data_IF_679507993099
#
_entry.id   IF_679507993099
#
_cell.length_a   1.000
_cell.length_b   1.000
_cell.length_c   1.000
_cell.angle_alpha   90.00
_cell.angle_beta   90.00
_cell.angle_gamma   90.00
#
_symmetry.space_group_name_H-M   'P 1'
#
loop_
_entity.id
_entity.type
_entity.pdbx_description
1 polymer ?
#
# COMPACT_ATOMS: atom_id res chain seq x y z
N UNK A 1 18.62 9.19 -7.79
CA UNK A 1 18.56 8.02 -8.47
C UNK A 1 16.73 8.02 -8.24
N UNK A 2 16.63 6.83 -8.94
CA UNK A 2 14.87 6.60 -8.64
C UNK A 2 14.48 5.81 -7.52
N UNK A 3 13.85 5.97 -6.88
CA UNK A 3 13.48 4.72 -6.17
C UNK A 3 12.86 3.53 -6.41
N UNK A 4 12.71 2.36 -5.53
CA UNK A 4 11.83 1.32 -6.02
C UNK A 4 10.43 1.20 -6.63
N UNK A 5 9.84 2.46 -5.80
CA UNK A 5 8.71 2.38 -5.89
C UNK A 5 8.01 3.40 -7.56
N UNK A 6 9.67 3.83 -7.44
CA UNK A 6 9.63 5.25 -8.89
C UNK A 6 9.31 3.99 -10.12
N UNK A 7 10.37 2.95 -10.30
CA UNK A 7 10.52 1.61 -11.21
C UNK A 7 9.19 1.01 -10.91
N UNK A 8 8.71 0.86 -9.91
CA UNK A 8 7.42 0.13 -9.64
C UNK A 8 6.02 1.10 -10.70
N UNK A 9 6.09 2.36 -10.04
CA UNK A 9 4.86 3.18 -11.61
C UNK A 9 5.57 3.29 -12.93
N UNK A 10 6.79 3.27 -13.39
CA UNK A 10 6.87 3.29 -14.52
C UNK A 10 6.96 2.29 -14.96
N UNK A 11 6.50 0.55 -14.39
CA UNK A 11 6.24 -0.45 -15.15
C UNK A 11 8.18 -0.93 -15.22
N UNK A 12 8.92 -0.88 -14.42
CA UNK A 12 10.12 -1.22 -14.95
C UNK A 12 10.05 -2.54 -13.89
N UNK A 13 9.92 -2.65 -12.69
CA UNK A 13 9.12 -3.55 -11.61
C UNK A 13 8.11 -3.80 -11.57
N UNK A 14 7.62 -5.18 -11.84
CA UNK A 14 6.47 -5.54 -11.78
C UNK A 14 6.05 -5.45 -10.36
N UNK A 15 4.39 -5.10 -10.31
CA UNK A 15 3.26 -5.34 -8.95
C UNK A 15 2.62 -5.90 -8.83
N UNK A 16 1.68 -5.98 -7.90
CA UNK A 16 0.18 -6.54 -8.08
C UNK A 16 -0.80 -5.47 -7.42
N UNK A 17 -1.02 -4.63 -8.67
CA UNK A 17 -1.71 -3.27 -8.55
C UNK A 17 -2.77 -3.47 -8.00
N UNK A 18 -3.45 -2.60 -6.96
CA UNK A 18 -4.85 -2.68 -6.11
C UNK A 18 -5.78 -1.54 -6.71
N UNK A 19 -4.97 -0.24 -6.83
CA UNK A 19 -5.54 0.95 -7.54
C UNK A 19 -4.54 1.64 -8.26
N UNK A 20 -4.96 2.57 -8.67
CA UNK A 20 -4.23 4.20 -9.30
C UNK A 20 -4.71 4.55 -10.11
N UNK A 21 -4.60 5.79 -9.80
CA UNK A 21 -5.15 7.42 -10.71
C UNK A 21 -3.75 7.84 -11.32
N UNK A 22 -4.21 8.76 -11.53
CA UNK A 22 -3.01 9.60 -12.30
C UNK A 22 -1.77 10.15 -11.33
N UNK A 23 -2.22 10.39 -10.61
CA UNK A 23 -1.05 11.00 -9.22
C UNK A 23 -1.27 9.73 -8.08
N UNK A 24 -1.37 8.91 -8.21
CA UNK A 24 -1.36 7.49 -6.88
C UNK A 24 -1.64 6.20 -7.49
N UNK A 25 -0.67 5.61 -6.99
CA UNK A 25 -0.66 4.14 -6.81
C UNK A 25 -0.62 3.01 -5.79
N UNK A 26 -1.51 2.30 -5.12
CA UNK A 26 -1.51 1.54 -4.32
C UNK A 26 -1.36 -0.35 -4.93
N UNK A 27 -0.64 -0.93 -4.31
CA UNK A 27 -0.36 -2.32 -4.58
C UNK A 27 0.42 -3.16 -3.19
N UNK A 28 0.26 -4.35 -3.45
CA UNK A 28 -0.01 -5.24 -2.10
C UNK A 28 2.11 -4.87 -2.22
N UNK A 29 2.61 -5.26 -0.68
CA UNK A 29 3.44 -5.49 0.09
C UNK A 29 4.22 -6.56 -0.54
N UNK A 30 5.48 -7.00 -1.28
CA UNK A 30 6.02 -8.17 -1.65
C UNK A 30 6.23 -8.77 -0.13
N UNK A 31 6.66 -7.92 0.52
CA UNK A 31 7.66 -8.77 2.16
C UNK A 31 6.42 -8.22 3.25
N UNK A 32 5.43 -8.59 3.07
CA UNK A 32 4.08 -7.98 4.02
C UNK A 32 3.92 -8.75 4.80
N UNK A 33 3.68 -8.42 6.14
CA UNK A 33 3.54 -8.61 7.55
C UNK A 33 2.47 -8.98 7.91
N UNK A 34 1.08 -8.96 6.97
CA UNK A 34 -0.27 -9.17 6.90
C UNK A 34 -0.66 -9.86 5.51
N UNK A 35 -1.45 -10.95 5.46
CA UNK A 35 -2.04 -10.95 3.81
C UNK A 35 -3.04 -9.63 4.19
N UNK A 36 -3.00 -8.83 2.90
CA UNK A 36 -3.47 -7.96 2.02
C UNK A 36 -2.34 -7.35 2.24
N UNK A 37 -1.55 -6.74 3.33
CA UNK A 37 -0.59 -5.81 3.15
C UNK A 37 -0.55 -4.95 1.91
N UNK A 38 -1.01 -3.89 2.00
CA UNK A 38 -1.12 -2.84 0.65
C UNK A 38 -0.29 -1.03 1.27
N UNK A 39 0.28 -1.35 -0.09
CA UNK A 39 1.33 0.38 0.16
C UNK A 39 0.37 1.32 -0.63
N UNK A 40 -0.01 2.56 -0.06
CA UNK A 40 -0.08 3.30 -0.97
C UNK A 40 0.84 4.59 -1.18
N UNK A 41 0.82 5.37 -2.88
CA UNK A 41 2.23 5.90 -2.66
C UNK A 41 2.04 7.24 -3.68
N UNK A 42 2.15 8.14 -3.31
CA UNK A 42 1.95 9.06 -4.81
C UNK A 42 3.04 9.10 -5.76
N UNK A 43 2.58 9.26 -7.33
CA UNK A 43 3.59 9.19 -8.60
C UNK A 43 4.76 10.23 -8.29
N UNK A 44 4.76 11.41 -7.82
CA UNK A 44 5.98 12.20 -7.67
C UNK A 44 6.71 11.38 -6.50
N UNK A 45 7.90 11.18 -6.65
CA UNK A 45 8.82 10.75 -5.34
C UNK A 45 9.25 12.03 -4.69
N UNK A 46 8.67 11.70 -3.01
CA UNK A 46 9.03 12.80 -2.12
C UNK A 46 9.16 11.62 -1.07
N UNK A 47 10.46 12.08 -0.59
CA UNK A 47 10.98 10.63 0.49
C UNK A 47 10.19 10.73 1.70
N UNK A 48 10.04 12.18 2.10
CA UNK A 48 9.45 12.41 4.06
C UNK A 48 8.15 12.88 2.99
N UNK A 49 7.12 12.25 3.86
CA UNK A 49 5.48 12.27 4.21
C UNK A 49 4.97 13.84 4.20
N UNK A 50 5.94 14.30 5.34
CA UNK A 50 5.37 15.62 5.59
C UNK A 50 5.88 16.78 4.31
N UNK A 51 6.83 16.69 3.58
CA UNK A 51 7.52 17.29 2.91
C UNK A 51 6.13 17.41 1.38
N UNK A 52 5.07 16.51 1.57
CA UNK A 52 4.34 16.46 0.21
C UNK A 52 3.36 17.76 0.60
N UNK A 53 3.38 18.72 -0.28
CA UNK A 53 2.37 19.36 -0.80
C UNK A 53 0.96 19.24 0.01
N UNK A 54 0.22 20.75 0.51
CA UNK A 54 -0.59 20.17 1.25
C UNK A 54 -2.25 19.44 0.77
N UNK A 55 -2.23 20.59 -0.63
CA UNK A 55 -2.90 19.50 -1.73
C UNK A 55 -2.77 18.18 -1.86
N UNK A 56 -1.71 18.13 -2.37
CA UNK A 56 -1.22 16.55 -2.63
C UNK A 56 -1.14 15.60 -1.84
N UNK A 57 -1.08 15.80 -0.51
CA UNK A 57 -0.93 15.66 0.92
C UNK A 57 -2.53 14.99 1.11
N UNK A 58 -3.26 16.27 1.16
CA UNK A 58 -5.20 15.88 1.42
C UNK A 58 -5.29 14.63 0.25
N UNK A 59 -4.89 14.84 -0.74
CA UNK A 59 -5.89 13.84 -2.31
C UNK A 59 -5.03 12.62 -1.63
N UNK A 60 -3.96 12.06 -1.37
CA UNK A 60 -3.09 11.02 -1.06
C UNK A 60 -3.89 10.66 -0.13
N UNK A 61 -4.48 10.97 1.09
CA UNK A 61 -5.29 10.18 2.84
C UNK A 61 -6.13 10.21 1.69
N UNK A 62 -6.87 11.03 1.05
CA UNK A 62 -8.34 10.56 0.30
C UNK A 62 -8.29 9.52 -0.57
N UNK A 63 -7.00 9.16 -1.42
CA UNK A 63 -7.39 7.76 -1.90
C UNK A 63 -7.02 6.47 -1.41
N UNK A 64 -6.14 6.93 0.03
CA UNK A 64 -5.69 5.41 0.56
C UNK A 64 -7.23 5.71 1.58
N UNK A 65 -7.74 6.38 1.45
CA UNK A 65 -9.13 5.79 2.58
C UNK A 65 -10.05 5.28 1.37
N UNK A 66 -10.03 5.43 0.17
CA UNK A 66 -10.49 4.70 -0.81
C UNK A 66 -10.60 3.30 -0.65
N UNK A 67 -8.99 3.05 -1.07
CA UNK A 67 -8.43 1.63 -0.96
C UNK A 67 -8.29 0.96 -0.05
N UNK A 68 -8.46 1.59 1.60
CA UNK A 68 -8.65 0.88 3.00
C UNK A 68 -10.28 0.70 3.00
N UNK A 69 -11.07 1.28 2.40
CA UNK A 69 -12.84 1.05 2.38
C UNK A 69 -12.68 -0.60 1.38
N UNK A 70 -12.34 -0.64 0.63
CA UNK A 70 -12.26 -1.40 -0.17
C UNK A 70 -11.62 -2.38 0.42
N UNK A 71 -10.82 -3.06 1.22
CA UNK A 71 -10.02 -3.50 1.87
C UNK A 71 -10.73 -4.18 2.90
N UNK A 72 -11.12 -3.30 3.65
CA UNK A 72 -12.47 -3.36 4.69
C UNK A 72 -13.46 -4.72 4.09
N UNK A 73 -14.27 -4.54 2.43
CA UNK A 73 -14.94 -5.30 2.26
C UNK A 73 -14.85 -6.59 2.18
N UNK A 74 -13.87 -6.96 1.75
CA UNK A 74 -13.25 -8.22 1.25
C UNK A 74 -12.04 -8.93 2.16
N UNK A 75 -11.37 -8.08 2.85
CA UNK A 75 -10.83 -8.48 3.80
C UNK A 75 -11.20 -9.18 5.29
N UNK A 76 -10.75 -10.58 5.66
CA UNK A 76 -10.99 -10.97 6.52
C UNK A 76 -10.45 -10.69 8.11
N UNK A 77 -10.54 -9.21 7.95
CA UNK A 77 -9.80 -8.46 9.55
C UNK A 77 -10.78 -7.72 10.41
N UNK A 78 -10.49 -7.48 11.57
CA UNK A 78 -11.39 -6.20 12.31
C UNK A 78 -11.16 -5.38 11.82
N UNK A 79 -10.15 -4.34 11.25
CA UNK A 79 -10.60 -3.52 10.48
C UNK A 79 -8.88 -3.16 9.86
N UNK A 80 -8.54 -1.68 9.63
CA UNK A 80 -7.07 -1.57 8.56
C UNK A 80 -6.54 -0.62 9.68
N UNK A 81 -5.22 -1.00 9.74
CA UNK A 81 -4.42 -0.03 10.12
C UNK A 81 -3.75 0.45 9.29
N UNK A 82 -3.15 1.80 9.64
CA UNK A 82 -2.27 2.58 9.19
C UNK A 82 -0.80 2.91 9.43
N UNK A 83 0.02 2.56 9.05
CA UNK A 83 1.43 3.41 9.76
C UNK A 83 2.06 3.86 8.18
N UNK A 84 2.86 4.95 8.93
CA UNK A 84 3.74 5.82 7.29
C UNK A 84 5.26 5.96 8.60
N UNK A 85 6.25 4.97 7.66
CA UNK A 85 7.84 4.98 8.31
C UNK A 85 8.82 5.83 7.83
N UNK A 86 9.11 5.48 6.74
CA UNK A 86 10.16 5.58 5.35
C UNK A 86 11.24 5.84 5.99
N UNK A 87 12.13 4.88 6.45
CA UNK A 87 13.33 4.58 7.29
C UNK A 87 13.69 3.68 5.92
N UNK A 88 13.27 3.20 4.90
CA UNK A 88 13.96 2.01 4.20
C UNK A 88 14.17 2.48 2.78
N UNK A 89 12.56 2.94 2.20
CA UNK A 89 12.82 3.60 1.17
C UNK A 89 12.39 5.15 1.07
N UNK A 90 13.19 5.34 0.12
CA UNK A 90 13.13 7.26 0.52
C UNK A 90 12.30 7.72 -0.49
N UNK A 91 11.13 6.97 -0.46
CA UNK A 91 9.89 7.39 -0.93
C UNK A 91 8.78 7.50 -0.32
N UNK A 92 8.09 8.34 0.14
CA UNK A 92 6.57 8.75 1.51
C UNK A 92 5.77 7.05 0.48
N UNK A 93 6.03 6.73 1.69
CA UNK A 93 4.56 5.51 2.03
C UNK A 93 3.45 5.23 2.61
N UNK A 94 2.52 5.00 2.07
CA UNK A 94 1.07 4.74 3.40
C UNK A 94 0.57 3.28 4.01
N UNK A 95 1.04 2.29 4.48
CA UNK A 95 1.06 0.87 5.14
C UNK A 95 -0.72 1.08 5.29
N UNK A 96 -1.52 0.03 4.60
CA UNK A 96 -2.37 -0.28 4.79
C UNK A 96 -2.24 -1.92 5.58
N UNK A 97 -2.78 -2.00 6.42
CA UNK A 97 -2.65 -3.34 6.91
C UNK A 97 -3.76 -4.23 7.82
N UNK A 98 -4.33 -5.10 7.32
CA UNK A 98 -5.16 -5.71 7.97
C UNK A 98 -5.08 -6.25 9.42
N UNK A 99 -5.81 -5.99 10.41
CA UNK A 99 -5.44 -6.34 11.64
C UNK A 99 -6.40 -6.60 12.31
N UNK A 100 -5.90 -7.86 13.14
CA UNK A 100 -7.23 -8.58 14.18
C UNK A 100 -6.77 -7.92 15.84
N UNK A 101 -4.82 -8.05 16.28
CA UNK A 101 -4.27 -8.05 17.45
C UNK A 101 -3.49 -6.90 17.03
N UNK A 102 -2.62 -6.00 18.12
CA UNK A 102 -1.85 -5.06 18.16
C UNK A 102 -0.17 -5.35 17.45
N UNK A 103 -0.62 -6.37 17.69
CA UNK A 103 0.86 -7.74 17.07
C UNK A 103 1.04 -7.50 15.88
N UNK A 104 -0.03 -7.22 14.96
CA UNK A 104 -0.04 -7.39 13.59
C UNK A 104 0.43 -5.99 12.61
N UNK A 105 0.29 -5.18 13.47
CA UNK A 105 0.81 -3.95 12.88
C UNK A 105 2.52 -4.10 13.66
N UNK A 106 3.51 -4.80 13.64
CA UNK A 106 5.02 -5.23 14.23
C UNK A 106 5.54 -5.73 12.94
N UNK A 107 6.65 -4.09 12.24
CA UNK A 107 7.42 -4.00 11.25
C UNK A 107 8.71 -5.04 11.57
N UNK A 108 8.76 -5.28 12.58
CA UNK A 108 10.57 -6.02 12.73
C UNK A 108 9.67 -7.55 13.05
N UNK A 109 8.81 -8.03 12.53
CA UNK A 109 8.41 -9.48 12.78
C UNK A 109 8.72 -10.10 11.03
N UNK A 110 9.20 -11.52 11.19
CA UNK A 110 9.40 -11.77 9.81
C UNK A 110 8.02 -12.20 8.85
N UNK A 111 9.13 -11.41 8.14
CA UNK A 111 8.04 -11.60 6.63
C UNK A 111 7.58 -12.39 5.93
N UNK A 112 5.76 -12.31 5.83
CA UNK A 112 5.55 -14.11 4.92
C UNK A 112 5.86 -13.64 3.77
N UNK A 113 5.03 -14.68 3.54
CA UNK A 113 5.54 -15.00 1.93
C UNK A 113 4.32 -15.77 1.31
N UNK A 114 3.81 -15.16 0.27
CA UNK A 114 2.55 -16.13 -0.40
C UNK A 114 3.06 -16.14 -2.15
N UNK A 115 2.33 -17.40 -2.70
CA UNK A 115 2.43 -17.11 -3.77
C UNK A 115 1.97 -15.90 -4.98
N UNK A 116 2.62 -15.99 -6.04
CA UNK A 116 2.35 -15.07 -7.20
C UNK A 116 0.75 -15.64 -7.05
N UNK A 117 0.11 -16.18 -7.11
CA UNK A 117 -0.93 -16.75 -7.52
C UNK A 117 -1.98 -15.80 -6.63
N UNK A 118 -1.30 -16.54 -5.44
CA UNK A 118 -2.40 -15.91 -4.07
C UNK A 118 -2.46 -14.33 -4.44
N UNK A 119 -0.91 -13.71 -4.45
CA UNK A 119 -0.79 -12.51 -4.78
C UNK A 119 -1.57 -11.47 -5.51
N UNK A 120 -1.74 -12.43 -6.88
CA UNK A 120 -2.97 -11.77 -7.73
C UNK A 120 -4.48 -11.79 -7.31
N UNK A 121 -4.22 -13.20 -6.48
CA UNK A 121 -5.93 -13.20 -6.14
C UNK A 121 -6.62 -12.02 -5.29
N UNK A 122 -5.82 -11.63 -3.81
CA UNK A 122 -6.26 -10.65 -3.19
C UNK A 122 -5.70 -9.23 -4.23
N UNK A 123 -5.47 -8.99 -4.92
CA UNK A 123 -5.33 -7.91 -5.31
C UNK A 123 -6.50 -7.85 -6.37
N UNK A 124 -7.09 -8.81 -6.58
CA UNK A 124 -8.22 -8.66 -7.95
C UNK A 124 -9.49 -8.72 -6.98
N UNK A 125 -9.51 -9.01 -5.77
CA UNK A 125 -10.58 -8.96 -4.46
C UNK A 125 -10.96 -7.48 -4.32
N UNK A 126 -9.41 -6.99 -4.63
CA UNK A 126 -9.78 -5.77 -3.80
C UNK A 126 -10.10 -4.68 -4.99
N UNK A 127 -9.50 -4.95 -5.92
CA UNK A 127 -9.69 -4.29 -7.03
C UNK A 127 -11.26 -4.32 -7.73
N UNK A 128 -12.34 -5.63 -7.85
CA UNK A 128 -13.35 -5.49 -7.86
C UNK A 128 -14.34 -4.94 -7.18
N UNK A 129 -13.99 -4.10 -5.75
CA UNK A 129 -15.21 -3.60 -4.95
C UNK A 129 -14.77 -2.27 -5.13
N UNK A 130 -13.55 -1.86 -5.88
CA UNK A 130 -13.07 -0.27 -5.52
C UNK A 130 -14.21 0.49 -6.60
N UNK A 131 -14.37 1.62 -6.09
CA UNK A 131 -15.96 2.49 -6.77
C UNK A 131 -14.94 3.62 -7.01
#
# INVERSE_FOLDING_TARGET
MASIFTKIISGEIASFKVAENENFLAFLDIFPIAKGHVLVIPKRETDYLFDISKDEYLELWKFAQQVAKAMDKVLDCNRIGVAVIGLEVPHAHIHLVPLNTLSDINFERPKLSFSEEEMNAVAQMIRNVLL
#
